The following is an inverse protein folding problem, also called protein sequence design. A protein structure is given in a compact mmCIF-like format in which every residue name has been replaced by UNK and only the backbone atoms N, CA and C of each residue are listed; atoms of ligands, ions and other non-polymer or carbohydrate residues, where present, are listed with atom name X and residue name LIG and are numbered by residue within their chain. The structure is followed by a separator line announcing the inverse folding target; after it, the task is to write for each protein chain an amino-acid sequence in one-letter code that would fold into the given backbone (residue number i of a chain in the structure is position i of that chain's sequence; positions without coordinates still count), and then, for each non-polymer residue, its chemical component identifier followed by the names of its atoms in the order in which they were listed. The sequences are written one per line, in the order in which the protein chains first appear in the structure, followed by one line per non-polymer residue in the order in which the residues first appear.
data_IF_251242201057
#
_entry.id   IF_251242201057
#
_cell.length_a   1.000
_cell.length_b   1.000
_cell.length_c   1.000
_cell.angle_alpha   90.00
_cell.angle_beta   90.00
_cell.angle_gamma   90.00
#
_symmetry.space_group_name_H-M   'P 1'
#
loop_
_entity.id
_entity.type
_entity.pdbx_description
1 polymer ?
#
# COMPACT_ATOMS: atom_id res chain seq x y z
N UNK A 1 3.92 -0.80 28.53
CA UNK A 1 3.85 -2.19 27.62
C UNK A 1 5.16 -1.98 26.90
N UNK A 2 6.52 -2.54 27.76
CA UNK A 2 7.49 -2.31 26.60
C UNK A 2 7.35 -3.29 25.39
N UNK A 3 7.61 -2.87 24.25
CA UNK A 3 7.47 -3.45 23.13
C UNK A 3 8.37 -4.20 22.81
N UNK A 4 8.55 -5.30 23.44
CA UNK A 4 9.60 -6.75 23.49
C UNK A 4 9.71 -7.00 22.09
N UNK A 5 10.83 -7.73 21.27
CA UNK A 5 10.91 -7.95 20.17
C UNK A 5 10.43 -8.93 19.91
N UNK A 6 9.71 -9.96 20.80
CA UNK A 6 8.54 -10.64 20.72
C UNK A 6 7.21 -10.11 20.05
N UNK A 7 6.64 -8.81 20.50
CA UNK A 7 6.00 -8.22 19.32
C UNK A 7 5.92 -8.02 18.07
N UNK A 8 6.90 -7.27 17.77
CA UNK A 8 7.60 -7.47 16.47
C UNK A 8 7.28 -8.50 15.38
N UNK A 9 8.21 -9.27 16.16
CA UNK A 9 7.86 -11.29 15.52
C UNK A 9 6.53 -11.43 15.21
N UNK A 10 5.68 -11.10 15.92
CA UNK A 10 3.92 -11.24 15.73
C UNK A 10 3.68 -10.54 14.34
N UNK A 11 3.51 -9.58 14.40
CA UNK A 11 3.28 -8.73 13.07
C UNK A 11 3.95 -9.61 11.91
N UNK A 12 5.31 -10.15 11.88
CA UNK A 12 5.50 -11.09 10.84
C UNK A 12 5.08 -11.98 10.74
N UNK A 13 3.54 -12.37 11.75
CA UNK A 13 3.12 -13.66 11.61
C UNK A 13 1.92 -13.65 10.58
N UNK A 14 1.71 -12.60 10.10
CA UNK A 14 -0.29 -12.75 9.38
C UNK A 14 -0.22 -13.04 8.05
N UNK A 15 1.08 -12.94 7.76
CA UNK A 15 1.05 -14.28 6.38
C UNK A 15 2.33 -15.12 6.09
N UNK A 16 2.08 -16.45 6.36
CA UNK A 16 3.06 -17.11 6.35
C UNK A 16 4.16 -17.26 4.99
N UNK A 17 4.88 -16.47 4.63
CA UNK A 17 5.43 -16.09 3.12
C UNK A 17 6.36 -14.92 2.57
N UNK A 18 5.29 -13.72 2.68
CA UNK A 18 5.20 -12.58 2.93
C UNK A 18 5.90 -12.08 3.55
N UNK A 19 5.50 -11.71 5.24
CA UNK A 19 6.59 -11.46 6.34
C UNK A 19 7.39 -11.97 6.23
N UNK A 20 7.98 -13.21 5.63
CA UNK A 20 9.71 -13.49 6.15
C UNK A 20 10.19 -13.13 4.85
N UNK A 21 9.83 -12.45 3.83
CA UNK A 21 9.87 -11.57 2.68
C UNK A 21 10.57 -10.19 3.22
N UNK A 22 9.98 -9.96 3.80
CA UNK A 22 9.64 -8.24 4.38
C UNK A 22 10.93 -8.49 5.63
N UNK A 23 11.37 -9.27 6.73
CA UNK A 23 11.53 -9.47 7.31
C UNK A 23 13.08 -9.80 6.79
N UNK A 24 13.64 -10.30 6.52
CA UNK A 24 14.66 -10.48 5.06
C UNK A 24 15.26 -9.40 4.79
N UNK A 25 14.38 -8.31 3.91
CA UNK A 25 14.41 -7.08 3.44
C UNK A 25 14.68 -6.17 4.55
N UNK A 26 14.56 -5.97 6.14
CA UNK A 26 14.69 -5.18 6.98
C UNK A 26 15.48 -5.52 7.51
N UNK A 27 16.89 -6.79 7.94
CA UNK A 27 17.60 -7.10 7.91
C UNK A 27 18.45 -6.66 7.33
N UNK A 28 18.87 -6.90 6.09
CA UNK A 28 20.06 -6.46 5.26
C UNK A 28 20.09 -4.48 4.94
N UNK A 29 18.41 -4.44 5.26
CA UNK A 29 18.54 -2.67 5.43
C UNK A 29 19.11 -2.06 6.42
N UNK A 30 19.23 -2.98 7.84
CA UNK A 30 19.44 -2.55 9.21
C UNK A 30 20.89 -2.56 9.26
N UNK A 31 21.54 -3.83 8.50
CA UNK A 31 22.62 -4.06 8.18
C UNK A 31 23.97 -2.95 7.52
N UNK A 32 23.00 -2.72 6.65
CA UNK A 32 23.81 -1.68 5.35
C UNK A 32 23.66 0.02 5.86
N UNK A 33 22.46 0.10 6.18
CA UNK A 33 21.80 1.10 6.86
C UNK A 33 23.42 1.55 8.28
N UNK A 34 23.69 0.35 9.27
CA UNK A 34 24.85 1.04 10.14
C UNK A 34 26.14 0.97 9.97
N UNK A 35 26.35 -0.26 8.50
CA UNK A 35 27.68 -0.17 7.73
C UNK A 35 28.00 1.41 7.06
N UNK A 36 26.34 2.12 6.72
CA UNK A 36 26.92 3.13 6.27
C UNK A 36 26.41 4.15 6.77
N UNK A 37 26.09 4.31 8.23
CA UNK A 37 25.83 5.70 9.33
C UNK A 37 26.56 5.05 10.71
N UNK A 38 28.03 4.58 10.98
CA UNK A 38 28.21 3.94 12.18
C UNK A 38 28.25 4.46 13.34
N UNK A 39 28.01 5.89 13.47
CA UNK A 39 27.23 6.67 14.58
C UNK A 39 26.14 6.72 15.37
N UNK A 40 25.13 6.38 14.43
CA UNK A 40 23.57 6.52 14.66
C UNK A 40 23.14 5.99 15.83
N UNK A 41 23.24 4.46 15.51
CA UNK A 41 23.16 3.37 16.20
C UNK A 41 23.87 1.99 16.88
N UNK A 42 23.96 1.91 17.93
CA UNK A 42 24.84 1.01 18.53
C UNK A 42 25.34 -0.51 17.90
N UNK A 43 23.58 -0.57 17.57
CA UNK A 43 23.82 -2.42 16.47
C UNK A 43 22.84 -1.62 15.55
N UNK A 44 23.30 -3.08 14.47
CA UNK A 44 21.79 -3.23 13.53
C UNK A 44 20.60 -3.57 14.07
N UNK A 45 20.65 -3.90 15.36
CA UNK A 45 19.21 -4.82 16.37
C UNK A 45 18.53 -3.48 16.46
N UNK A 46 18.82 -2.23 16.78
CA UNK A 46 18.52 -1.02 16.75
C UNK A 46 17.61 -0.49 15.71
N UNK A 47 18.27 -0.70 14.51
CA UNK A 47 18.29 -0.16 13.60
C UNK A 47 17.02 -1.07 12.26
N UNK A 48 17.40 -2.10 13.00
CA UNK A 48 16.06 -2.74 12.60
C UNK A 48 14.74 -3.04 13.79
N UNK A 49 14.74 -2.63 14.54
CA UNK A 49 13.64 -2.34 15.39
C UNK A 49 12.99 -0.95 15.23
N UNK A 50 13.89 -0.30 14.95
CA UNK A 50 13.28 1.26 14.66
C UNK A 50 12.35 0.95 13.67
N UNK A 51 12.67 0.71 12.36
CA UNK A 51 12.74 0.68 11.33
C UNK A 51 11.12 -0.15 11.39
N UNK A 52 10.71 -1.03 12.38
CA UNK A 52 9.73 -1.89 12.33
C UNK A 52 9.01 -0.78 13.27
N UNK A 53 8.92 -0.14 13.93
CA UNK A 53 8.31 0.75 14.91
C UNK A 53 7.78 1.92 13.78
N UNK A 54 8.89 2.65 13.14
CA UNK A 54 8.13 3.47 11.97
C UNK A 54 7.18 3.18 10.90
N UNK A 55 7.27 1.54 10.74
CA UNK A 55 6.37 0.87 9.67
C UNK A 55 4.69 0.77 10.30
N UNK A 56 4.86 0.39 11.59
CA UNK A 56 4.04 0.44 12.17
C UNK A 56 3.13 1.72 12.67
N UNK A 57 3.92 2.96 12.84
CA UNK A 57 3.24 4.25 12.99
C UNK A 57 2.69 4.66 11.59
N UNK A 58 3.18 4.26 10.80
CA UNK A 58 2.88 4.54 9.07
C UNK A 58 1.28 3.71 9.05
N UNK A 59 1.33 2.85 9.66
CA UNK A 59 0.17 2.26 9.71
C UNK A 59 -1.27 2.62 10.21
N UNK A 60 -0.63 3.46 11.98
CA UNK A 60 -1.50 3.48 12.57
C UNK A 60 -2.00 4.86 11.93
N UNK A 61 -1.40 6.12 11.68
CA UNK A 61 -1.37 6.94 11.11
C UNK A 61 -2.45 6.61 9.69
N UNK A 62 -2.02 6.44 8.74
CA UNK A 62 -2.86 6.50 7.71
C UNK A 62 -3.96 5.29 7.50
N UNK A 63 -3.49 4.16 8.41
CA UNK A 63 -5.00 3.62 8.54
C UNK A 63 -6.58 4.23 9.31
N UNK A 64 -7.62 4.48 8.03
CA UNK A 64 -8.49 4.95 8.74
C UNK A 64 -9.17 3.94 9.67
N UNK A 65 -9.29 3.09 9.97
CA UNK A 65 -10.04 2.15 11.10
C UNK A 65 -9.26 2.66 12.31
N UNK A 66 -8.64 2.93 12.46
CA UNK A 66 -7.35 3.31 13.73
C UNK A 66 -8.13 4.55 14.18
N UNK A 67 -8.52 4.62 15.16
CA UNK A 67 -9.68 5.92 15.39
C UNK A 67 -8.33 6.57 16.45
N UNK A 68 -8.18 6.28 17.65
CA UNK A 68 -6.83 6.48 18.50
C UNK A 68 -5.30 6.58 17.97
N UNK A 69 -4.73 7.84 17.08
CA UNK A 69 -3.83 7.33 16.40
C UNK A 69 -2.49 7.72 17.54
N UNK A 70 -1.69 6.79 17.32
CA UNK A 70 -0.08 7.28 17.90
C UNK A 70 0.41 8.78 18.32
N UNK A 71 0.53 9.57 19.15
CA UNK A 71 1.15 10.75 19.15
C UNK A 71 2.69 10.22 19.11
N UNK A 72 3.31 12.35 19.09
CA UNK A 72 4.60 11.91 19.19
C UNK A 72 4.97 11.18 20.57
N UNK A 73 4.65 11.48 21.67
CA UNK A 73 4.75 11.09 22.93
C UNK A 73 5.26 9.52 22.89
N UNK A 74 3.93 9.43 22.34
CA UNK A 74 3.72 7.69 22.49
C UNK A 74 4.76 6.95 21.81
N UNK A 75 4.82 7.43 20.92
CA UNK A 75 6.06 7.08 19.83
C UNK A 75 7.08 6.89 20.55
N UNK A 76 7.83 8.03 21.05
CA UNK A 76 9.21 8.19 21.50
C UNK A 76 8.70 7.38 23.34
N UNK A 77 7.80 7.19 24.02
CA UNK A 77 7.39 6.04 25.34
C UNK A 77 7.55 4.82 24.81
N UNK A 78 7.09 4.14 23.21
CA UNK A 78 7.33 3.04 23.16
C UNK A 78 8.75 2.96 22.77
N UNK A 79 9.53 3.54 22.12
CA UNK A 79 11.23 3.08 21.52
C UNK A 79 11.79 3.47 23.13
N UNK A 80 11.23 3.71 23.85
CA UNK A 80 12.59 3.82 25.39
C UNK A 80 13.43 2.39 25.33
N UNK A 81 14.51 2.49 25.69
CA UNK A 81 15.39 1.31 25.64
C UNK A 81 15.79 0.72 24.28
N UNK A 82 15.76 1.20 23.49
CA UNK A 82 15.69 0.01 22.05
C UNK A 82 16.76 0.00 21.66
N UNK A 83 18.07 0.77 21.70
CA UNK A 83 19.29 1.39 21.89
C UNK A 83 20.30 0.19 22.73
N UNK A 84 20.19 -1.13 22.46
CA UNK A 84 20.83 -2.14 23.59
C UNK A 84 20.83 -1.75 24.74
N UNK A 85 19.19 -1.40 25.07
CA UNK A 85 18.54 -0.92 26.25
C UNK A 85 19.11 0.65 26.65
N UNK A 86 19.43 1.53 25.97
CA UNK A 86 20.06 2.95 25.84
C UNK A 86 18.34 3.34 25.16
N UNK A 87 18.14 4.57 25.46
CA UNK A 87 17.11 5.65 25.24
C UNK A 87 18.33 6.48 23.39
N UNK A 88 17.58 6.30 22.85
CA UNK A 88 17.29 7.24 21.69
C UNK A 88 17.44 8.69 21.73
N UNK A 89 17.81 9.72 21.13
CA UNK A 89 17.79 10.85 21.13
C UNK A 89 16.31 11.32 21.36
N UNK A 90 15.41 12.14 22.03
CA UNK A 90 13.74 12.57 22.05
C UNK A 90 13.99 13.30 20.64
N UNK A 91 14.76 14.03 20.50
CA UNK A 91 14.93 15.10 19.13
C UNK A 91 14.43 14.28 18.01
N UNK A 92 15.54 13.22 18.06
CA UNK A 92 15.75 12.16 16.97
C UNK A 92 14.35 11.37 16.64
N UNK A 93 13.96 10.65 17.75
CA UNK A 93 12.78 10.01 17.34
C UNK A 93 11.46 10.84 17.25
N UNK A 94 11.30 11.94 18.11
CA UNK A 94 10.23 12.87 17.43
C UNK A 94 10.36 13.44 15.85
N UNK A 95 11.48 13.39 15.28
CA UNK A 95 12.07 13.88 14.23
C UNK A 95 11.35 12.88 12.78
N UNK A 96 11.83 11.65 13.03
CA UNK A 96 11.06 10.24 12.89
C UNK A 96 9.85 10.06 12.67
N UNK A 97 8.82 10.47 14.23
CA UNK A 97 7.71 10.29 13.86
C UNK A 97 7.22 11.30 13.06
N UNK A 98 7.50 12.90 12.60
CA UNK A 98 6.69 13.62 11.74
C UNK A 98 7.09 13.13 10.39
N UNK A 99 8.38 12.83 10.30
CA UNK A 99 8.71 12.13 8.80
C UNK A 99 7.88 11.15 8.57
N UNK A 100 7.48 10.05 9.01
CA UNK A 100 7.02 8.45 9.06
C UNK A 100 5.37 8.77 8.95
N UNK A 101 4.85 10.03 9.70
CA UNK A 101 3.68 10.53 9.78
C UNK A 101 3.42 11.57 8.03
N UNK A 102 4.39 12.21 7.86
CA UNK A 102 3.82 12.44 6.75
C UNK A 102 3.51 12.55 5.58
N UNK A 103 2.36 12.88 5.06
CA UNK A 103 1.32 12.48 3.88
C UNK A 103 2.44 12.74 2.47
N UNK A 104 3.02 13.94 2.55
CA UNK A 104 4.12 14.31 1.10
C UNK A 104 5.17 13.20 1.22
N UNK A 105 5.07 12.51 1.67
CA UNK A 105 6.55 11.18 1.53
C UNK A 105 6.05 10.29 1.05
N UNK A 106 4.61 9.49 1.42
CA UNK A 106 3.87 8.73 0.84
C UNK A 106 3.78 9.14 -0.40
N UNK A 107 3.01 10.60 -0.80
CA UNK A 107 2.68 10.67 -2.40
C UNK A 107 4.08 10.80 -3.27
N UNK A 108 5.16 11.33 -2.70
CA UNK A 108 6.57 11.22 -3.48
C UNK A 108 6.70 9.67 -3.86
N UNK A 109 6.72 8.80 -2.83
CA UNK A 109 7.08 7.29 -3.06
C UNK A 109 5.90 7.06 -4.07
N UNK A 110 4.46 7.52 -4.47
CA UNK A 110 3.84 6.52 -5.34
C UNK A 110 4.51 7.94 -6.73
N UNK A 111 4.41 9.10 -6.42
CA UNK A 111 5.13 9.58 -7.96
C UNK A 111 6.58 8.70 -8.44
N UNK A 112 7.18 8.27 -7.65
CA UNK A 112 7.96 6.90 -8.43
C UNK A 112 7.52 6.07 -8.53
N UNK A 113 6.98 5.22 -7.97
CA UNK A 113 6.79 3.96 -8.10
C UNK A 113 5.25 3.56 -9.28
N UNK A 114 4.27 4.41 -9.16
CA UNK A 114 3.22 4.05 -9.80
C UNK A 114 3.28 3.77 -11.33
N UNK A 115 3.85 3.44 -12.20
CA UNK A 115 4.75 3.58 -13.60
C UNK A 115 4.89 2.09 -13.51
N UNK A 116 6.23 1.78 -12.40
CA UNK A 116 6.60 0.33 -12.64
C UNK A 116 5.52 -0.62 -12.24
N UNK A 117 4.83 0.03 -11.07
CA UNK A 117 3.57 -0.71 -10.41
C UNK A 117 2.79 -1.07 -11.75
N UNK A 118 2.13 -0.01 -12.50
CA UNK A 118 1.04 -0.03 -13.69
C UNK A 118 1.77 -1.28 -14.53
N UNK A 119 3.32 -1.22 -14.85
CA UNK A 119 3.45 -2.07 -15.71
C UNK A 119 4.05 -3.71 -15.43
N UNK A 120 3.80 -3.82 -14.27
CA UNK A 120 3.92 -4.71 -13.47
C UNK A 120 3.14 -5.63 -13.30
N UNK A 121 1.62 -5.30 -12.95
CA UNK A 121 0.44 -6.01 -12.81
C UNK A 121 -0.38 -5.62 -14.18
N UNK A 122 -0.28 -4.82 -15.18
CA UNK A 122 -0.89 -5.16 -16.68
C UNK A 122 -0.48 -5.89 -17.66
N UNK A 123 1.26 -5.73 -17.57
CA UNK A 123 1.60 -7.06 -18.34
C UNK A 123 1.42 -8.38 -18.21
N UNK A 124 1.61 -8.85 -16.83
CA UNK A 124 1.05 -10.44 -16.76
C UNK A 124 -0.04 -10.17 -16.75
N UNK A 125 -1.13 -9.52 -16.80
CA UNK A 125 -2.17 -9.32 -16.76
C UNK A 125 -3.17 -9.80 -18.57
N UNK A 126 -2.72 -8.78 -19.12
CA UNK A 126 -2.14 -9.10 -20.80
C UNK A 126 -1.87 -10.75 -21.10
N UNK A 127 -0.83 -10.82 -20.65
CA UNK A 127 0.05 -12.28 -21.09
C UNK A 127 -0.31 -13.60 -20.40
N UNK A 128 -0.27 -13.10 -19.16
CA UNK A 128 -0.89 -14.95 -18.61
C UNK A 128 -2.57 -15.08 -18.94
N UNK A 129 -2.65 -16.12 -18.99
CA UNK A 129 -4.04 -17.28 -18.69
C UNK A 129 -3.84 -18.10 -17.31
N UNK A 130 -2.94 -18.09 -16.13
CA UNK A 130 -3.15 -18.25 -15.11
C UNK A 130 -3.54 -17.51 -14.40
N UNK A 131 -4.95 -18.23 -13.46
CA UNK A 131 -6.08 -17.45 -13.24
C UNK A 131 -5.53 -17.08 -11.78
N UNK A 132 -4.40 -17.35 -11.48
CA UNK A 132 -4.03 -16.93 -10.15
C UNK A 132 -2.97 -15.43 -10.45
N UNK A 133 -2.31 -15.50 -11.27
CA UNK A 133 -1.43 -14.71 -11.69
C UNK A 133 -2.79 -13.76 -11.96
N UNK A 134 -3.36 -13.67 -13.22
CA UNK A 134 -5.17 -12.28 -13.17
C UNK A 134 -5.32 -12.14 -11.93
N UNK A 135 -5.84 -13.11 -10.87
CA UNK A 135 -6.37 -12.70 -9.85
C UNK A 135 -5.29 -11.65 -9.23
N UNK A 136 -4.25 -11.47 -8.97
CA UNK A 136 -3.24 -11.12 -8.07
C UNK A 136 -2.96 -10.03 -8.67
N UNK A 137 -2.73 -9.66 -10.15
CA UNK A 137 -2.90 -8.42 -11.16
C UNK A 137 -4.25 -7.57 -10.77
N UNK A 138 -4.99 -8.26 -10.97
CA UNK A 138 -6.86 -7.45 -10.71
C UNK A 138 -6.80 -6.88 -9.14
N UNK A 139 -6.31 -7.84 -8.02
CA UNK A 139 -6.15 -7.11 -7.13
C UNK A 139 -4.91 -5.87 -6.81
N UNK A 140 -3.79 -5.99 -7.40
CA UNK A 140 -2.70 -5.13 -7.26
C UNK A 140 -3.42 -3.84 -8.18
N UNK A 141 -4.22 -3.70 -9.23
CA UNK A 141 -4.40 -2.39 -9.61
C UNK A 141 -5.63 -2.18 -8.71
N UNK A 142 -6.33 -2.89 -8.04
CA UNK A 142 -7.17 -2.44 -7.49
C UNK A 142 -6.82 -1.56 -5.68
N UNK A 143 -5.98 -2.24 -5.61
CA UNK A 143 -5.16 -1.81 -4.17
C UNK A 143 -5.05 0.30 -4.74
N UNK A 144 -3.90 -0.31 -5.77
CA UNK A 144 -2.84 1.39 -6.69
C UNK A 144 -4.29 2.33 -6.64
N UNK A 145 -5.31 1.86 -7.17
CA UNK A 145 -6.36 2.75 -7.75
C UNK A 145 -6.79 3.67 -6.29
N UNK A 146 -7.22 2.46 -5.14
CA UNK A 146 -7.46 2.54 -3.88
C UNK A 146 -6.76 3.79 -3.06
N UNK A 147 -5.13 2.99 -3.26
CA UNK A 147 -4.23 4.35 -2.45
C UNK A 147 -4.31 5.56 -3.00
N UNK A 148 -4.14 5.52 -4.77
CA UNK A 148 -3.79 6.97 -5.25
C UNK A 148 -5.08 7.91 -5.14
N UNK A 149 -6.27 7.33 -5.10
CA UNK A 149 -7.36 7.98 -4.57
C UNK A 149 -7.21 8.72 -3.57
N UNK A 150 -7.07 7.98 -2.16
CA UNK A 150 -6.96 8.78 -0.89
C UNK A 150 -5.70 9.62 -0.76
N UNK A 151 -4.64 9.53 -1.78
CA UNK A 151 -3.94 10.47 -2.09
C UNK A 151 -4.23 11.29 -2.54
N UNK A 152 -5.34 11.92 -3.61
CA UNK A 152 -5.86 12.94 -4.38
C UNK A 152 -5.42 13.10 -5.67
N UNK A 153 -4.53 12.17 -5.77
CA UNK A 153 -3.11 11.78 -6.98
C UNK A 153 -4.06 11.30 -8.31
N UNK A 154 -5.05 12.32 -8.79
CA UNK A 154 -6.09 12.06 -9.92
C UNK A 154 -5.45 11.47 -11.61
N UNK A 155 -4.67 12.05 -11.57
CA UNK A 155 -3.53 11.66 -12.83
C UNK A 155 -3.14 10.03 -13.11
N UNK A 156 -3.00 9.80 -11.78
CA UNK A 156 -2.00 8.40 -11.86
C UNK A 156 -2.81 7.78 -11.39
N UNK A 157 -4.17 8.16 -10.98
CA UNK A 157 -5.49 7.15 -10.57
C UNK A 157 -5.92 6.60 -12.30
N UNK A 158 -6.40 7.71 -12.63
CA UNK A 158 -6.76 8.01 -14.20
C UNK A 158 -6.19 6.76 -15.20
N UNK A 159 -4.55 6.66 -15.24
CA UNK A 159 -3.99 5.90 -15.50
C UNK A 159 -4.28 4.65 -15.47
N UNK A 160 -4.21 4.02 -13.75
CA UNK A 160 -4.67 2.66 -13.57
C UNK A 160 -6.44 2.43 -13.97
N UNK A 161 -7.43 3.50 -14.07
CA UNK A 161 -8.49 3.16 -14.08
C UNK A 161 -8.53 2.78 -16.02
N UNK A 162 -8.50 3.58 -16.52
CA UNK A 162 -8.11 3.17 -17.82
C UNK A 162 -7.36 2.13 -18.42
N UNK A 163 -6.12 1.64 -17.56
CA UNK A 163 -5.71 0.34 -18.11
C UNK A 163 -6.43 -0.76 -17.71
N UNK A 164 -7.04 -1.12 -16.26
CA UNK A 164 -8.39 -1.67 -16.04
C UNK A 164 -9.80 -1.90 -17.23
N UNK A 165 -9.88 -0.92 -17.33
CA UNK A 165 -11.14 -0.96 -18.39
C UNK A 165 -10.93 -1.21 -19.38
N UNK A 166 -9.27 -1.54 -20.56
CA UNK A 166 -9.41 -1.94 -21.31
C UNK A 166 -8.95 -3.24 -21.47
N UNK A 167 -9.28 -4.37 -20.01
CA UNK A 167 -9.42 -5.56 -19.70
C UNK A 167 -10.51 -5.83 -19.28
N UNK A 168 -11.77 -5.54 -19.99
CA UNK A 168 -13.17 -5.53 -19.57
C UNK A 168 -13.83 -6.07 -20.91
N UNK A 169 -12.70 -5.94 -22.29
CA UNK A 169 -13.14 -6.27 -23.34
C UNK A 169 -14.74 -5.81 -24.03
N UNK A 170 -15.67 -4.44 -23.21
CA UNK A 170 -17.17 -4.13 -22.88
C UNK A 170 -17.45 -3.72 -24.80
N UNK A 171 -16.18 -3.43 -25.43
CA UNK A 171 -16.10 -2.94 -26.83
C UNK A 171 -16.86 -3.99 -28.25
N UNK A 172 -16.17 -5.37 -27.54
CA UNK A 172 -16.87 -6.82 -28.21
C UNK A 172 -16.23 -7.76 -27.15
N UNK A 173 -18.02 -8.12 -27.20
CA UNK A 173 -18.84 -9.26 -26.40
C UNK A 173 -18.35 -10.25 -26.86
N UNK A 174 -18.21 -10.59 -27.68
CA UNK A 174 -17.99 -11.75 -28.48
C UNK A 174 -16.27 -12.13 -27.92
N UNK A 175 -15.42 -11.36 -28.01
CA UNK A 175 -13.99 -11.45 -27.45
C UNK A 175 -13.57 -11.37 -25.69
N UNK A 176 -14.60 -11.60 -25.45
CA UNK A 176 -15.11 -11.87 -23.69
C UNK A 176 -14.42 -13.17 -23.24
N UNK A 177 -13.41 -12.89 -22.68
CA UNK A 177 -12.48 -14.05 -21.72
C UNK A 177 -12.80 -14.26 -20.37
N UNK A 178 -12.72 -15.26 -19.61
CA UNK A 178 -12.60 -15.46 -17.91
C UNK A 178 -11.93 -14.26 -17.24
N UNK A 179 -11.06 -14.07 -17.80
CA UNK A 179 -10.33 -12.62 -17.60
C UNK A 179 -10.77 -11.47 -17.19
N UNK A 180 -11.40 -11.14 -18.40
CA UNK A 180 -12.63 -10.06 -18.49
C UNK A 180 -13.88 -10.13 -18.14
N UNK A 181 -14.51 -11.27 -17.77
CA UNK A 181 -15.60 -11.24 -16.60
C UNK A 181 -14.84 -11.04 -15.13
N UNK A 182 -13.69 -11.57 -14.61
CA UNK A 182 -13.12 -11.22 -12.98
C UNK A 182 -13.19 -10.12 -12.83
N UNK A 183 -12.39 -9.08 -13.90
CA UNK A 183 -12.26 -7.63 -14.36
C UNK A 183 -13.66 -6.72 -13.99
N UNK A 184 -14.59 -7.48 -14.68
CA UNK A 184 -15.57 -6.86 -14.55
C UNK A 184 -16.83 -7.18 -13.15
N UNK A 185 -16.50 -8.38 -12.84
CA UNK A 185 -17.10 -9.05 -11.31
C UNK A 185 -16.52 -8.11 -10.35
N UNK A 186 -15.10 -8.01 -10.27
CA UNK A 186 -14.19 -7.03 -9.18
C UNK A 186 -15.00 -5.72 -9.02
N UNK A 187 -14.54 -5.25 -10.17
CA UNK A 187 -15.67 -3.65 -10.20
C UNK A 187 -16.81 -3.73 -9.56
N UNK A 188 -17.78 -4.73 -10.08
CA UNK A 188 -19.25 -4.52 -9.29
C UNK A 188 -19.68 -5.24 -8.13
N UNK A 189 -18.37 -6.01 -7.48
CA UNK A 189 -18.53 -6.40 -6.13
C UNK A 189 -18.24 -5.37 -5.33
N UNK A 190 -16.91 -3.88 -5.78
CA UNK A 190 -16.93 -3.36 -4.60
C UNK A 190 -17.92 -1.76 -5.32
N UNK A 191 -17.87 -1.77 -6.67
CA UNK A 191 -19.15 -0.71 -7.17
C UNK A 191 -20.92 -0.55 -6.27
N UNK A 192 -21.09 -1.77 -5.89
CA UNK A 192 -21.96 -1.62 -4.32
C UNK A 192 -21.85 -0.50 -4.17
N UNK A 193 -20.87 0.23 -3.39
CA UNK A 193 -20.61 1.29 -2.46
C UNK A 193 -20.85 2.93 -3.74
N UNK A 194 -20.71 2.42 -4.98
CA UNK A 194 -20.04 3.48 -6.15
C UNK A 194 -21.64 3.94 -6.92
N UNK A 195 -22.66 2.72 -6.48
CA UNK A 195 -23.94 2.87 -8.06
C UNK A 195 -24.59 3.89 -7.30
N UNK A 196 -24.37 5.05 -6.54
CA UNK A 196 -25.27 6.56 -6.27
C UNK A 196 -24.83 7.15 -7.50
N UNK A 197 -24.00 7.13 -7.75
CA UNK A 197 -23.06 8.50 -8.98
C UNK A 197 -23.45 7.74 -10.21
N UNK A 198 -23.55 6.51 -10.80
CA UNK A 198 -23.03 6.42 -12.08
C UNK A 198 -24.17 5.87 -12.93
N UNK A 199 -25.52 5.69 -12.10
CA UNK A 199 -26.93 5.15 -12.26
C UNK A 199 -27.76 6.38 -13.12
N UNK A 200 -27.50 7.76 -12.88
CA UNK A 200 -28.29 8.86 -13.69
C UNK A 200 -27.51 9.03 -14.99
N UNK A 201 -26.38 8.78 -14.94
CA UNK A 201 -25.27 9.01 -16.44
C UNK A 201 -25.38 8.19 -17.31
N UNK A 202 -25.86 6.82 -17.11
CA UNK A 202 -26.48 5.78 -17.95
C UNK A 202 -27.86 5.98 -18.15
N UNK A 203 -28.82 6.34 -17.78
CA UNK A 203 -30.22 6.85 -18.22
C UNK A 203 -30.46 8.35 -19.03
N UNK A 204 -29.45 8.54 -19.43
CA UNK A 204 -29.42 10.27 -20.13
C UNK A 204 -28.70 9.85 -21.70
N UNK A 205 -28.23 8.44 -22.05
CA UNK A 205 -28.03 8.23 -23.16
C UNK A 205 -28.29 6.53 -23.83
N UNK A 206 -29.78 6.89 -24.41
CA UNK A 206 -30.43 6.20 -24.81
C UNK A 206 -32.27 6.03 -25.50
N UNK A 207 -32.86 5.76 -26.45
CA UNK A 207 -32.33 6.44 -27.78
C UNK A 207 -33.39 7.57 -28.53
N UNK A 208 -33.54 8.39 -29.13
CA UNK A 208 -34.02 9.01 -29.83
C UNK A 208 -35.56 8.88 -30.43
N UNK A 209 -36.62 9.18 -30.24
CA UNK A 209 -37.68 9.41 -31.39
C UNK A 209 -37.34 9.74 -32.63
N UNK A 210 -37.19 8.86 -33.27
CA UNK A 210 -38.22 8.97 -34.34
C UNK A 210 -39.22 8.19 -34.77
N UNK A 211 -40.31 9.54 -34.45
CA UNK A 211 -41.76 9.50 -35.33
C UNK A 211 -42.18 10.53 -34.22
#
# INVERSE_FOLDING_TARGET
MRLSGSFYRALAFRAPGEAQKIDRIMEMFAERYCKCNPKVFSSADTAYALAYSVIMLNTDAHNPMVKNKMSPDDFIRNNLGIDDGKDLPEEYLRSVYYAATDVVISRFMIEVYWAPMLAAFSVPLDQSDDEVVIALCLEGIHCAIHVIAVMSMKTHRDAFVTSLAKFTSLHSPADIKQKNIDAIKNDSEKAEQTKSTILPVLKKKGPGRMQ
#
